data_IF_108637733698
#
_entry.id   IF_108637733698
#
_cell.length_a   1.000
_cell.length_b   1.000
_cell.length_c   1.000
_cell.angle_alpha   90.00
_cell.angle_beta   90.00
_cell.angle_gamma   90.00
#
_symmetry.space_group_name_H-M   'P 1'
#
loop_
_entity.id
_entity.type
_entity.pdbx_description
1 polymer ?
#
# COMPACT_ATOMS: atom_id res chain seq x y z
N UNK A 1 -11.17 20.43 10.60
CA UNK A 1 -10.07 19.61 9.47
C UNK A 1 -9.13 18.75 10.38
N UNK A 2 -9.10 18.99 12.14
CA UNK A 2 -8.40 17.96 12.74
C UNK A 2 -9.66 17.18 13.17
N UNK A 3 -8.75 15.65 13.38
CA UNK A 3 -9.73 14.80 13.60
C UNK A 3 -9.76 13.32 13.24
N UNK A 4 -10.23 13.74 11.78
CA UNK A 4 -10.66 12.33 10.95
C UNK A 4 -9.61 12.17 9.67
N UNK A 5 -8.83 12.32 9.50
CA UNK A 5 -7.69 11.76 8.74
C UNK A 5 -6.17 11.76 9.09
N UNK A 6 -5.47 10.45 8.68
CA UNK A 6 -3.81 10.24 8.75
C UNK A 6 -3.48 10.81 8.05
N UNK A 7 -4.42 11.41 6.67
CA UNK A 7 -3.07 12.45 5.53
C UNK A 7 -2.40 13.40 5.82
N UNK A 8 -1.14 13.52 5.53
CA UNK A 8 -0.38 14.08 5.99
C UNK A 8 -0.33 15.37 4.74
N UNK A 9 -1.25 16.25 4.67
CA UNK A 9 -1.87 17.16 3.90
C UNK A 9 -0.55 18.06 3.05
N UNK A 10 0.10 18.58 4.15
CA UNK A 10 1.66 19.00 4.02
C UNK A 10 2.57 18.18 3.28
N UNK A 11 2.39 17.18 3.31
CA UNK A 11 3.32 15.88 2.46
C UNK A 11 3.22 16.06 0.62
N UNK A 12 2.04 16.55 0.79
CA UNK A 12 1.17 16.19 -0.49
C UNK A 12 1.93 17.73 -1.36
N UNK A 13 1.78 18.67 -0.47
CA UNK A 13 2.08 19.96 -1.02
C UNK A 13 3.56 19.84 -1.35
N UNK A 14 4.15 19.49 -0.69
CA UNK A 14 5.72 19.63 -0.49
C UNK A 14 6.44 18.79 -1.56
N UNK A 15 5.81 17.49 -1.74
CA UNK A 15 6.38 16.55 -2.82
C UNK A 15 5.50 17.16 -4.52
N UNK A 16 4.62 17.95 -4.81
CA UNK A 16 4.06 18.75 -5.46
C UNK A 16 4.72 19.85 -6.27
N UNK A 17 5.66 20.51 -5.44
CA UNK A 17 6.56 21.35 -5.42
C UNK A 17 7.32 21.13 -6.38
N UNK A 18 8.10 19.76 -6.06
CA UNK A 18 9.11 19.37 -7.58
C UNK A 18 8.57 19.64 -8.67
N UNK A 19 7.31 19.37 -8.83
CA UNK A 19 6.86 19.21 -10.22
C UNK A 19 6.26 20.27 -10.82
N UNK A 20 5.79 21.67 -9.81
CA UNK A 20 5.46 23.07 -10.38
C UNK A 20 3.65 22.82 -10.31
N UNK A 21 3.34 21.83 -9.19
CA UNK A 21 2.23 21.91 -9.00
C UNK A 21 1.31 22.41 -8.40
N UNK A 22 0.43 23.16 -7.93
CA UNK A 22 -0.49 23.19 -6.93
C UNK A 22 -2.05 22.22 -6.35
N UNK A 23 -1.67 22.24 -5.03
CA UNK A 23 -2.39 20.84 -4.46
C UNK A 23 -3.43 21.63 -3.96
N UNK A 24 -4.69 21.76 -4.45
CA UNK A 24 -5.94 22.42 -3.34
C UNK A 24 -6.78 20.64 -3.12
N UNK A 25 -6.99 20.87 -1.63
CA UNK A 25 -7.87 20.15 -1.26
C UNK A 25 -9.27 20.35 -1.02
N UNK A 26 -10.07 19.40 -1.42
CA UNK A 26 -11.23 19.79 -1.12
C UNK A 26 -12.22 18.49 -1.33
N UNK A 27 -13.81 18.67 -0.76
CA UNK A 27 -14.61 17.86 -1.00
C UNK A 27 -15.76 17.85 -1.77
N UNK A 28 -16.30 16.76 -1.72
CA UNK A 28 -17.51 17.00 -2.49
C UNK A 28 -18.77 18.06 -2.98
N UNK A 29 -19.00 18.21 -1.74
CA UNK A 29 -19.77 19.54 -1.54
C UNK A 29 -18.99 21.26 -1.82
N UNK A 30 -17.72 20.75 -2.05
CA UNK A 30 -16.98 22.34 -2.63
C UNK A 30 -17.22 22.74 -3.81
N UNK A 31 -17.69 21.84 -4.69
CA UNK A 31 -17.66 21.81 -5.85
C UNK A 31 -18.89 22.83 -6.68
N UNK A 32 -18.83 23.49 -7.46
CA UNK A 32 -19.81 24.65 -8.05
C UNK A 32 -19.94 24.04 -9.26
N UNK A 33 -20.83 23.40 -9.75
CA UNK A 33 -20.99 22.84 -11.22
C UNK A 33 -20.99 24.05 -12.28
N UNK A 34 -21.93 24.92 -11.89
CA UNK A 34 -22.05 26.47 -13.34
C UNK A 34 -20.87 27.15 -13.08
N UNK A 35 -19.89 27.50 -12.71
CA UNK A 35 -19.16 27.66 -12.63
C UNK A 35 -17.71 27.45 -13.13
N UNK A 36 -17.63 25.61 -12.92
CA UNK A 36 -16.58 24.72 -12.97
C UNK A 36 -15.64 25.03 -11.95
N UNK A 37 -16.28 25.49 -10.79
CA UNK A 37 -14.71 25.97 -9.63
C UNK A 37 -14.54 25.33 -8.02
N UNK A 38 -13.90 24.92 -7.89
CA UNK A 38 -14.09 24.58 -6.74
C UNK A 38 -13.85 25.48 -5.17
N UNK A 39 -14.45 24.89 -4.12
CA UNK A 39 -14.43 25.70 -3.01
C UNK A 39 -13.35 24.68 -2.04
N UNK A 40 -12.13 25.08 -1.89
CA UNK A 40 -10.77 24.52 -1.35
C UNK A 40 -10.12 25.22 -0.20
N UNK A 41 -8.78 24.19 0.09
CA UNK A 41 -7.76 24.59 0.48
C UNK A 41 -6.50 23.91 0.64
N UNK A 42 -5.65 25.66 0.20
CA UNK A 42 -3.89 25.22 -0.42
C UNK A 42 -3.16 25.90 1.05
N UNK A 43 -2.08 24.97 0.98
CA UNK A 43 -1.57 25.00 1.96
C UNK A 43 -0.55 26.12 1.47
N UNK A 44 -0.20 27.17 2.14
CA UNK A 44 0.69 28.53 1.83
C UNK A 44 0.91 29.10 3.29
N UNK A 45 2.33 29.26 3.39
CA UNK A 45 3.17 29.74 4.44
C UNK A 45 2.84 28.95 5.91
N UNK A 46 3.08 27.93 5.97
CA UNK A 46 2.53 27.14 6.80
C UNK A 46 1.26 27.16 7.45
N UNK A 47 0.09 27.54 6.63
CA UNK A 47 -1.49 27.29 7.00
C UNK A 47 -2.44 27.20 6.12
N UNK A 48 -3.55 26.61 6.02
CA UNK A 48 -4.86 26.24 5.16
C UNK A 48 -4.97 27.38 4.74
N UNK A 49 -5.33 27.87 3.64
CA UNK A 49 -6.23 28.96 3.44
C UNK A 49 -7.19 28.46 2.40
N UNK A 50 -8.24 29.03 2.98
CA UNK A 50 -9.77 28.50 1.89
C UNK A 50 -9.31 29.40 0.79
N UNK A 51 -9.73 28.76 -0.69
CA UNK A 51 -9.40 29.17 -2.06
C UNK A 51 -10.80 28.61 -2.51
N UNK A 52 -11.04 29.36 -3.81
CA UNK A 52 -11.82 29.69 -4.73
C UNK A 52 -11.00 29.10 -6.37
N UNK A 53 -11.29 28.23 -6.82
CA UNK A 53 -9.87 28.06 -7.92
C UNK A 53 -10.94 27.21 -8.96
N UNK A 54 -10.15 27.32 -10.39
CA UNK A 54 -10.97 26.60 -11.32
C UNK A 54 -10.77 24.67 -10.80
N UNK A 55 -12.03 24.40 -11.61
CA UNK A 55 -12.03 22.68 -10.80
C UNK A 55 -10.63 22.17 -11.34
N UNK A 56 -9.90 21.08 -10.87
CA UNK A 56 -8.65 20.97 -11.00
C UNK A 56 -8.95 20.00 -12.25
N UNK A 57 -7.79 19.93 -13.40
CA UNK A 57 -7.54 18.94 -14.61
C UNK A 57 -7.47 17.25 -14.32
N UNK A 58 -6.79 17.63 -12.77
CA UNK A 58 -6.14 15.72 -12.59
C UNK A 58 -7.10 15.55 -11.00
N UNK A 59 -7.61 14.97 -10.44
CA UNK A 59 -8.10 14.62 -9.38
C UNK A 59 -7.45 12.88 -8.51
N UNK A 60 -7.24 13.46 -7.66
CA UNK A 60 -6.35 12.16 -6.66
C UNK A 60 -7.54 12.14 -6.06
N UNK A 61 -8.04 10.99 -5.93
CA UNK A 61 -9.67 10.72 -4.85
C UNK A 61 -9.17 9.97 -3.76
N UNK A 62 -8.95 10.55 -2.97
CA UNK A 62 -8.59 10.54 -1.54
C UNK A 62 -10.00 9.70 -0.58
N UNK A 63 -11.07 9.76 -1.17
CA UNK A 63 -12.36 9.62 -0.16
C UNK A 63 -13.20 8.76 -0.37
N UNK A 64 -13.38 7.83 0.63
CA UNK A 64 -14.56 6.86 0.38
C UNK A 64 -16.16 7.75 0.01
N UNK A 65 -16.49 7.11 -1.22
CA UNK A 65 -18.11 8.09 -1.39
C UNK A 65 -19.17 7.23 -0.58
N UNK A 66 -19.35 7.57 0.31
CA UNK A 66 -20.66 6.44 1.31
C UNK A 66 -21.97 7.25 1.03
N UNK A 67 -21.79 8.16 0.64
CA UNK A 67 -23.07 9.10 0.45
C UNK A 67 -23.65 8.79 -1.07
N UNK A 68 -25.21 8.86 -1.06
CA UNK A 68 -25.35 8.94 -2.58
C UNK A 68 -25.26 10.16 -3.00
N UNK A 69 -25.26 11.19 -2.41
CA UNK A 69 -24.71 12.55 -3.14
C UNK A 69 -22.71 12.29 -3.40
N UNK A 70 -22.26 11.84 -2.73
CA UNK A 70 -20.68 12.09 -3.08
C UNK A 70 -20.24 10.69 -4.04
N UNK A 71 -21.32 9.63 -3.95
CA UNK A 71 -20.90 8.47 -5.42
C UNK A 71 -21.65 9.62 -6.85
N UNK A 72 -22.36 10.29 -6.60
CA UNK A 72 -23.03 10.90 -7.54
C UNK A 72 -21.75 11.70 -8.26
N UNK A 73 -21.30 12.57 -7.45
CA UNK A 73 -20.32 13.85 -7.48
C UNK A 73 -19.25 12.95 -8.29
N UNK A 74 -18.28 12.45 -7.59
CA UNK A 74 -17.35 11.27 -7.88
C UNK A 74 -17.79 10.67 -9.15
N UNK A 75 -18.66 10.33 -9.37
CA UNK A 75 -19.15 9.27 -11.33
C UNK A 75 -19.27 10.42 -11.84
N UNK A 76 -19.88 11.54 -11.69
CA UNK A 76 -19.90 12.66 -12.62
C UNK A 76 -17.88 13.24 -12.76
N UNK A 77 -17.47 13.15 -12.17
CA UNK A 77 -15.80 13.56 -11.82
C UNK A 77 -15.08 13.38 -13.13
N UNK A 78 -15.42 11.38 -12.72
CA UNK A 78 -14.45 10.64 -13.19
C UNK A 78 -14.89 9.89 -15.00
N UNK A 79 -16.06 10.85 -15.38
CA UNK A 79 -16.57 10.82 -16.38
C UNK A 79 -16.35 12.35 -17.30
N UNK A 80 -16.34 13.51 -16.59
CA UNK A 80 -16.07 14.94 -17.27
C UNK A 80 -14.79 14.89 -18.03
N UNK A 81 -15.17 15.17 -19.36
CA UNK A 81 -14.14 16.06 -20.18
C UNK A 81 -13.07 16.91 -19.82
N UNK A 82 -11.66 16.55 -19.62
CA UNK A 82 -10.83 17.56 -19.13
C UNK A 82 -10.41 17.51 -18.14
N UNK A 83 -10.96 16.35 -17.59
CA UNK A 83 -10.80 15.75 -15.94
C UNK A 83 -10.23 14.41 -15.80
N UNK A 84 -8.74 14.12 -15.61
CA UNK A 84 -8.33 12.91 -15.31
C UNK A 84 -8.45 12.69 -13.43
N UNK A 85 -9.23 11.96 -13.46
CA UNK A 85 -9.39 11.17 -12.03
C UNK A 85 -8.79 9.82 -11.84
N UNK A 86 -7.72 9.75 -11.43
CA UNK A 86 -7.30 8.48 -10.35
C UNK A 86 -7.70 8.38 -9.45
N UNK A 87 -7.87 6.84 -9.23
CA UNK A 87 -8.45 5.81 -8.00
C UNK A 87 -9.95 6.08 -8.29
N UNK A 88 -10.71 6.16 -9.59
CA UNK A 88 -11.94 6.00 -9.55
C UNK A 88 -12.76 5.19 -8.82
N UNK A 89 -14.18 4.99 -8.37
CA UNK A 89 -15.13 4.43 -7.66
C UNK A 89 -14.65 2.68 -8.73
N UNK A 90 -14.76 1.98 -7.50
CA UNK A 90 -14.23 0.57 -7.83
C UNK A 90 -14.80 -0.12 -6.32
N UNK A 91 -15.10 -1.39 -6.98
CA UNK A 91 -15.78 -2.87 -6.38
C UNK A 91 -15.14 -2.77 -5.17
N UNK A 92 -15.18 -2.48 -3.47
CA UNK A 92 -14.63 -2.85 -2.07
C UNK A 92 -14.98 -4.86 -2.12
N UNK A 93 -15.93 -5.19 -2.95
CA UNK A 93 -16.55 -6.39 -2.38
C UNK A 93 -15.29 -7.63 -2.73
N UNK A 94 -14.75 -8.05 -1.57
CA UNK A 94 -13.38 -8.78 -1.90
C UNK A 94 -13.72 -10.27 -2.92
N UNK A 95 -14.84 -10.48 -3.03
CA UNK A 95 -15.28 -11.80 -3.56
C UNK A 95 -15.16 -11.31 -5.09
N UNK A 96 -15.62 -10.00 -5.57
CA UNK A 96 -15.70 -8.95 -7.04
C UNK A 96 -14.05 -8.92 -7.28
N UNK A 97 -13.15 -8.65 -6.56
CA UNK A 97 -11.74 -8.60 -6.64
C UNK A 97 -11.11 -10.03 -6.91
N UNK A 98 -11.42 -10.25 -6.21
CA UNK A 98 -10.76 -11.62 -6.21
C UNK A 98 -10.84 -12.53 -7.53
N UNK A 99 -12.53 -12.88 -7.99
CA UNK A 99 -12.82 -13.33 -9.21
C UNK A 99 -11.91 -12.40 -10.07
N UNK A 100 -11.77 -11.13 -10.13
CA UNK A 100 -11.41 -10.31 -11.39
C UNK A 100 -9.46 -10.42 -11.44
N UNK A 101 -9.03 -11.29 -10.50
CA UNK A 101 -7.64 -11.65 -10.23
C UNK A 101 -7.57 -12.74 -10.72
N UNK A 102 -8.99 -13.66 -10.95
CA UNK A 102 -8.35 -15.38 -11.01
C UNK A 102 -7.47 -15.72 -11.91
N UNK A 103 -7.91 -14.81 -13.71
CA UNK A 103 -7.27 -14.95 -14.28
C UNK A 103 -5.47 -14.84 -14.43
N UNK A 104 -5.00 -13.88 -13.24
CA UNK A 104 -4.15 -13.11 -13.16
C UNK A 104 -3.25 -13.80 -12.51
N UNK A 105 -3.66 -13.93 -11.31
CA UNK A 105 -2.66 -14.70 -10.03
C UNK A 105 -3.82 -15.95 -9.50
N UNK A 106 -4.16 -16.53 -10.58
CA UNK A 106 -4.67 -17.92 -9.51
C UNK A 106 -4.05 -18.51 -8.56
N UNK A 107 -3.48 -19.05 -9.03
CA UNK A 107 -2.04 -19.82 -8.15
C UNK A 107 -2.12 -19.17 -6.89
N UNK A 108 -1.64 -18.17 -6.79
CA UNK A 108 -1.98 -17.09 -5.49
C UNK A 108 -3.12 -16.52 -4.69
N UNK A 109 -4.04 -16.79 -4.99
CA UNK A 109 -5.20 -16.73 -4.91
C UNK A 109 -6.08 -18.24 -3.49
N UNK A 110 -5.97 -17.89 -2.73
CA UNK A 110 -6.70 -18.70 -1.89
C UNK A 110 -7.63 -18.98 -2.35
N UNK A 111 -8.70 -20.32 -1.89
CA UNK A 111 -10.14 -20.46 -2.88
C UNK A 111 -11.07 -19.86 -1.58
N UNK A 112 -11.88 -19.15 -2.57
CA UNK A 112 -13.05 -18.46 -1.59
C UNK A 112 -14.18 -18.42 -2.21
N UNK A 113 -15.20 -18.69 -1.54
CA UNK A 113 -17.00 -18.92 -2.01
C UNK A 113 -17.75 -18.10 -1.74
N UNK A 114 -18.82 -17.56 -1.89
CA UNK A 114 -19.91 -17.38 -0.59
C UNK A 114 -20.25 -18.26 0.07
N UNK A 115 -20.32 -17.52 1.30
CA UNK A 115 -21.05 -18.59 2.36
C UNK A 115 -22.72 -18.30 2.10
N UNK A 116 -23.25 -19.07 1.32
CA UNK A 116 -24.22 -19.31 1.51
C UNK A 116 -25.55 -20.01 2.34
N UNK A 117 -24.63 -21.24 2.80
CA UNK A 117 -25.12 -22.55 3.52
C UNK A 117 -23.98 -23.29 4.51
N UNK A 118 -24.19 -23.78 5.81
CA UNK A 118 -23.16 -23.96 6.57
C UNK A 118 -22.34 -25.29 5.46
N UNK A 119 -22.83 -25.56 4.43
CA UNK A 119 -21.80 -27.02 3.83
C UNK A 119 -21.22 -26.15 2.99
N UNK A 120 -21.13 -24.84 2.59
CA UNK A 120 -19.83 -24.08 2.43
C UNK A 120 -18.56 -24.28 2.54
N UNK A 121 -18.94 -23.53 4.04
CA UNK A 121 -17.52 -23.48 4.65
C UNK A 121 -17.22 -25.04 5.15
N UNK A 122 -18.71 -26.08 5.33
CA UNK A 122 -18.14 -27.67 5.68
C UNK A 122 -16.82 -28.11 4.91
N UNK A 123 -17.54 -28.17 3.69
CA UNK A 123 -16.60 -28.27 2.26
C UNK A 123 -15.55 -28.15 2.20
N UNK A 124 -15.07 -26.64 2.63
CA UNK A 124 -13.67 -25.84 2.96
C UNK A 124 -12.68 -26.77 3.80
N UNK A 125 -13.51 -26.88 4.86
CA UNK A 125 -12.81 -27.07 6.04
C UNK A 125 -12.44 -28.71 5.96
N UNK A 126 -13.17 -29.63 5.05
CA UNK A 126 -12.56 -30.92 5.07
C UNK A 126 -11.78 -30.93 3.72
N UNK A 127 -11.41 -30.03 2.86
CA UNK A 127 -10.07 -30.01 1.93
C UNK A 127 -9.41 -29.15 2.31
N UNK A 128 -9.01 -28.39 3.66
CA UNK A 128 -8.18 -27.35 3.95
C UNK A 128 -7.74 -27.42 5.07
N UNK A 129 -8.39 -27.69 6.33
CA UNK A 129 -8.33 -27.92 7.70
C UNK A 129 -8.79 -26.91 8.44
N UNK A 130 -8.32 -25.62 7.61
CA UNK A 130 -8.50 -24.44 8.12
C UNK A 130 -9.45 -23.37 7.23
N UNK A 131 -10.38 -22.07 7.70
CA UNK A 131 -11.07 -21.40 6.98
C UNK A 131 -10.99 -20.41 7.26
N UNK A 132 -11.09 -19.04 6.62
CA UNK A 132 -11.54 -18.09 7.06
C UNK A 132 -13.55 -17.17 7.03
N UNK A 133 -14.18 -17.35 7.85
CA UNK A 133 -15.38 -16.65 7.47
C UNK A 133 -15.45 -14.94 7.94
N UNK A 134 -15.80 -14.10 6.57
CA UNK A 134 -15.43 -12.79 6.90
C UNK A 134 -16.52 -11.94 5.86
N UNK A 135 -17.11 -10.90 6.16
CA UNK A 135 -17.89 -10.11 4.93
C UNK A 135 -17.36 -9.38 4.16
N UNK A 136 -18.27 -10.03 3.24
CA UNK A 136 -17.80 -9.75 1.57
C UNK A 136 -16.93 -7.76 1.10
N UNK A 137 -18.34 -7.53 2.29
CA UNK A 137 -17.89 -5.78 2.28
C UNK A 137 -17.47 -5.75 4.07
N UNK A 138 -16.59 -4.55 4.32
CA UNK A 138 -15.80 -4.52 5.72
C UNK A 138 -14.85 -3.68 5.30
N UNK A 139 -14.03 -3.40 6.60
CA UNK A 139 -12.19 -3.13 6.50
C UNK A 139 -11.50 -3.12 8.00
N UNK A 140 -10.20 -3.54 8.16
CA UNK A 140 -9.74 -3.28 9.34
C UNK A 140 -10.33 -4.81 9.98
N UNK A 141 -10.06 -5.86 9.38
CA UNK A 141 -10.51 -6.95 9.59
C UNK A 141 -11.55 -7.43 10.30
N UNK A 142 -12.35 -6.01 11.28
CA UNK A 142 -13.24 -6.55 11.74
C UNK A 142 -14.48 -7.67 11.32
N UNK A 143 -15.10 -8.61 12.14
CA UNK A 143 -15.73 -9.78 12.32
C UNK A 143 -15.50 -10.83 11.05
N UNK A 144 -13.84 -10.90 11.25
CA UNK A 144 -13.11 -12.07 10.59
C UNK A 144 -13.15 -13.24 11.39
N UNK A 145 -13.43 -13.89 11.53
CA UNK A 145 -13.24 -15.64 12.28
C UNK A 145 -12.33 -16.41 11.44
N UNK A 146 -11.45 -17.22 12.18
CA UNK A 146 -10.80 -17.85 11.81
C UNK A 146 -11.53 -19.35 12.43
N UNK A 147 -11.90 -20.62 11.63
CA UNK A 147 -12.48 -21.56 12.24
C UNK A 147 -11.41 -23.04 11.67
N UNK A 148 -11.11 -23.34 12.55
CA UNK A 148 -9.78 -24.58 12.72
C UNK A 148 -10.69 -25.64 12.77
N UNK A 149 -10.40 -27.36 11.74
CA UNK A 149 -10.99 -28.48 12.58
C UNK A 149 -9.99 -28.82 13.16
N UNK A 150 -10.26 -29.71 14.21
CA UNK A 150 -9.98 -30.43 15.26
C UNK A 150 -10.35 -31.96 15.27
N UNK A 151 -9.64 -32.98 15.93
CA UNK A 151 -10.63 -34.47 16.09
C UNK A 151 -12.06 -33.62 16.63
N UNK A 152 -12.85 -34.33 16.17
CA UNK A 152 -14.45 -34.68 16.60
C UNK A 152 -14.56 -32.66 16.87
N UNK A 153 -13.78 -31.94 16.90
CA UNK A 153 -14.59 -30.44 17.25
C UNK A 153 -14.01 -29.80 16.38
N UNK A 154 -14.09 -28.85 15.99
CA UNK A 154 -13.85 -26.93 15.56
C UNK A 154 -13.46 -25.81 16.71
N UNK A 155 -12.78 -25.22 16.25
CA UNK A 155 -12.18 -23.86 17.12
C UNK A 155 -12.69 -22.50 16.32
N UNK A 156 -13.34 -21.88 16.58
CA UNK A 156 -13.82 -20.75 16.25
C UNK A 156 -12.68 -19.51 16.90
N UNK A 157 -12.31 -18.91 16.27
CA UNK A 157 -10.89 -17.75 16.80
C UNK A 157 -11.85 -16.11 16.25
N UNK A 158 -12.51 -15.78 17.09
CA UNK A 158 -13.21 -14.42 15.92
C UNK A 158 -12.21 -13.58 16.37
N UNK A 159 -11.81 -12.05 15.76
CA UNK A 159 -11.24 -10.82 15.18
C UNK A 159 -10.76 -10.12 16.55
N UNK A 160 -11.30 -10.41 17.78
CA UNK A 160 -11.05 -9.95 18.98
C UNK A 160 -10.41 -11.08 19.75
N UNK A 161 -10.02 -12.35 19.12
CA UNK A 161 -9.20 -13.02 19.83
C UNK A 161 -10.35 -13.99 20.65
N UNK A 162 -11.50 -14.12 20.93
CA UNK A 162 -12.47 -14.96 21.63
C UNK A 162 -12.38 -16.66 20.98
N UNK A 163 -12.14 -17.43 21.52
CA UNK A 163 -12.31 -18.54 21.39
C UNK A 163 -12.76 -19.39 21.63
N UNK A 164 -14.17 -20.18 21.03
CA UNK A 164 -15.06 -21.12 20.89
C UNK A 164 -14.54 -22.47 20.67
N UNK A 165 -14.63 -23.51 21.29
CA UNK A 165 -14.64 -25.05 20.93
C UNK A 165 -16.36 -25.47 20.57
N UNK A 166 -16.14 -25.61 19.17
CA UNK A 166 -18.09 -26.16 18.96
C UNK A 166 -17.55 -27.54 18.60
N UNK A 167 -18.66 -28.75 18.78
CA UNK A 167 -19.60 -29.37 18.07
C UNK A 167 -19.63 -29.31 16.54
N UNK A 168 -20.06 -30.48 15.62
CA UNK A 168 -20.54 -30.18 14.68
C UNK A 168 -21.74 -29.62 14.17
N UNK A 169 -22.76 -29.84 15.44
CA UNK A 169 -23.72 -29.05 15.29
C UNK A 169 -23.99 -27.81 15.88
N UNK A 170 -23.24 -27.51 16.59
CA UNK A 170 -22.85 -25.82 17.44
C UNK A 170 -22.19 -25.46 16.08
N UNK A 171 -21.61 -25.27 15.13
CA UNK A 171 -20.55 -25.45 13.97
C UNK A 171 -21.38 -24.80 12.98
N UNK A 172 -22.90 -25.82 12.98
CA UNK A 172 -23.65 -25.55 11.62
C UNK A 172 -24.46 -24.40 12.00
N UNK A 173 -24.98 -24.53 13.38
CA UNK A 173 -25.76 -23.11 13.86
C UNK A 173 -25.00 -22.17 14.02
N UNK A 174 -23.41 -21.95 14.08
CA UNK A 174 -23.20 -20.56 13.96
C UNK A 174 -22.75 -19.77 12.42
N UNK A 175 -22.94 -21.02 11.83
CA UNK A 175 -23.02 -20.47 10.49
C UNK A 175 -24.05 -20.20 9.84
N UNK A 176 -24.92 -21.06 10.43
CA UNK A 176 -26.40 -20.40 9.82
C UNK A 176 -26.31 -18.88 9.99
N UNK A 177 -26.51 -18.46 11.44
CA UNK A 177 -26.38 -16.56 11.42
C UNK A 177 -25.20 -15.93 10.73
N UNK A 178 -24.53 -16.88 9.55
CA UNK A 178 -23.76 -15.81 8.74
C UNK A 178 -23.77 -15.80 7.12
N UNK A 179 -24.87 -17.11 6.95
CA UNK A 179 -24.47 -17.54 5.61
C UNK A 179 -25.63 -16.49 4.94
N UNK A 180 -25.71 -16.56 3.70
CA UNK A 180 -26.86 -15.89 3.08
C UNK A 180 -26.63 -14.39 3.58
N UNK A 181 -25.94 -13.55 4.41
CA UNK A 181 -25.81 -12.07 5.13
C UNK A 181 -24.90 -11.55 4.37
N UNK A 182 -24.16 -11.69 2.85
CA UNK A 182 -22.93 -11.48 2.28
C UNK A 182 -21.55 -11.68 2.81
N UNK A 183 -21.25 -12.78 4.10
CA UNK A 183 -20.47 -13.44 4.20
C UNK A 183 -19.22 -14.34 2.95
N UNK A 184 -18.41 -14.71 3.08
CA UNK A 184 -17.45 -14.98 2.32
C UNK A 184 -17.00 -16.75 3.76
N UNK A 185 -16.88 -17.48 2.63
CA UNK A 185 -15.62 -18.50 3.23
C UNK A 185 -14.69 -18.74 2.67
N UNK A 186 -13.05 -18.11 2.82
CA UNK A 186 -12.06 -18.60 1.97
C UNK A 186 -10.90 -19.33 2.67
N UNK A 187 -9.74 -20.45 2.32
CA UNK A 187 -9.35 -20.90 2.43
C UNK A 187 -8.04 -20.58 3.56
N UNK A 188 -8.16 -21.28 4.49
CA UNK A 188 -6.99 -20.83 5.63
C UNK A 188 -5.64 -21.23 5.16
N UNK A 189 -5.17 -20.17 5.05
CA UNK A 189 -3.67 -20.51 4.58
C UNK A 189 -2.57 -20.73 5.84
N UNK A 190 -1.57 -21.99 5.72
CA UNK A 190 -0.49 -21.76 6.91
C UNK A 190 0.55 -20.63 6.45
N UNK A 191 0.20 -18.98 7.51
CA UNK A 191 1.02 -18.88 6.99
C UNK A 191 2.58 -18.66 7.82
N UNK A 192 3.54 -18.03 7.30
CA UNK A 192 4.82 -18.04 8.18
C UNK A 192 4.73 -17.21 9.55
N UNK A 193 5.02 -17.32 10.61
CA UNK A 193 5.09 -16.78 11.79
C UNK A 193 6.43 -16.05 12.48
N UNK A 194 6.61 -15.18 12.66
CA UNK A 194 7.39 -14.52 12.79
C UNK A 194 7.46 -14.41 15.00
N UNK A 195 8.54 -14.85 15.61
CA UNK A 195 8.04 -15.08 17.44
C UNK A 195 6.86 -15.62 17.77
N UNK A 196 6.33 -16.93 16.77
CA UNK A 196 4.88 -17.16 17.23
C UNK A 196 3.59 -16.71 16.60
N UNK A 197 4.18 -15.41 16.00
CA UNK A 197 2.97 -14.68 15.70
C UNK A 197 2.77 -14.48 13.88
N UNK A 198 1.58 -15.00 13.50
CA UNK A 198 1.26 -14.29 12.00
C UNK A 198 1.10 -13.13 11.35
N UNK A 199 1.73 -13.12 10.14
CA UNK A 199 1.63 -11.72 9.82
C UNK A 199 1.46 -11.97 8.29
N UNK A 200 1.10 -10.67 7.82
CA UNK A 200 1.14 -10.52 6.41
C UNK A 200 2.26 -9.46 6.24
N UNK A 201 1.94 -8.99 4.94
CA UNK A 201 2.87 -7.81 4.40
C UNK A 201 1.65 -6.73 3.77
N UNK A 202 1.66 -5.66 4.27
CA UNK A 202 1.50 -4.74 3.55
C UNK A 202 2.10 -3.99 2.23
N UNK A 203 1.88 -4.13 1.25
CA UNK A 203 2.56 -3.39 -0.10
C UNK A 203 1.78 -2.06 -0.77
N UNK A 204 2.50 -0.83 -0.94
CA UNK A 204 1.90 -0.07 -1.72
C UNK A 204 2.90 0.19 -2.86
N UNK A 205 1.95 0.37 -3.93
CA UNK A 205 1.99 0.00 -5.78
C UNK A 205 0.89 0.96 -6.01
N UNK A 206 2.06 1.78 -6.84
CA UNK A 206 1.71 3.30 -7.45
C UNK A 206 2.36 3.04 -8.89
N UNK A 207 1.42 4.06 -9.65
CA UNK A 207 2.11 4.56 -11.03
C UNK A 207 3.03 6.03 -10.67
N UNK A 208 4.23 6.03 -11.37
CA UNK A 208 5.48 6.85 -11.36
C UNK A 208 4.91 8.45 -12.21
N UNK A 209 5.93 8.73 -12.44
CA UNK A 209 6.39 9.87 -13.24
C UNK A 209 6.22 9.34 -14.93
N UNK A 210 6.20 8.09 -15.14
CA UNK A 210 6.60 7.50 -16.57
C UNK A 210 5.05 6.74 -16.68
N UNK A 211 3.96 7.00 -15.75
CA UNK A 211 2.90 5.92 -15.74
C UNK A 211 3.22 4.70 -15.65
N UNK A 212 4.17 4.27 -14.90
CA UNK A 212 4.13 2.76 -14.64
C UNK A 212 4.34 2.37 -13.36
N UNK A 213 3.53 0.75 -13.55
CA UNK A 213 3.58 0.48 -11.86
C UNK A 213 4.89 -0.04 -11.08
N UNK A 214 5.10 0.66 -9.82
CA UNK A 214 6.28 0.22 -8.79
C UNK A 214 5.59 0.10 -7.71
N UNK A 215 6.48 -0.55 -6.61
CA UNK A 215 6.26 -0.93 -5.60
C UNK A 215 7.24 0.17 -4.60
N UNK A 216 6.32 1.03 -4.25
CA UNK A 216 6.64 2.15 -3.14
C UNK A 216 6.99 2.00 -1.82
N UNK A 217 6.41 1.05 -1.17
CA UNK A 217 6.72 0.53 0.67
C UNK A 217 6.13 -0.99 0.27
N UNK A 218 6.98 -1.45 1.44
CA UNK A 218 6.45 -3.02 1.99
C UNK A 218 7.23 -3.33 3.35
N UNK A 219 5.95 -3.67 4.23
CA UNK A 219 6.16 -4.14 5.59
C UNK A 219 5.51 -4.71 6.34
N UNK A 220 5.95 -5.80 7.06
CA UNK A 220 5.26 -6.79 7.61
C UNK A 220 4.34 -6.15 8.70
N UNK A 221 2.98 -6.48 9.20
CA UNK A 221 2.26 -6.33 9.95
C UNK A 221 1.91 -7.53 11.01
N UNK A 222 2.51 -7.37 12.49
CA UNK A 222 2.38 -8.60 12.95
C UNK A 222 1.10 -8.96 14.07
N UNK A 223 -0.01 -9.80 13.48
CA UNK A 223 -1.31 -9.90 14.55
C UNK A 223 -1.10 -10.09 15.72
N UNK A 224 -1.60 -9.57 16.61
CA UNK A 224 -1.74 -9.13 18.03
C UNK A 224 -1.59 -11.26 18.84
N UNK A 225 -1.08 -11.42 19.70
CA UNK A 225 -1.17 -12.44 20.56
C UNK A 225 -2.78 -13.21 20.26
N UNK A 226 -2.83 -14.64 20.00
CA UNK A 226 -3.78 -15.47 20.00
C UNK A 226 -5.02 -14.52 18.05
N UNK A 227 -4.81 -13.44 17.95
CA UNK A 227 -5.48 -13.10 16.93
C UNK A 227 -5.55 -13.68 15.45
N UNK A 228 -6.67 -13.53 14.66
CA UNK A 228 -6.62 -14.57 13.18
C UNK A 228 -6.13 -13.53 12.37
N UNK A 229 -5.98 -12.25 12.32
CA UNK A 229 -5.98 -11.00 11.12
C UNK A 229 -5.22 -10.21 12.17
N UNK A 230 -4.17 -10.20 11.07
CA UNK A 230 -2.68 -8.63 11.10
C UNK A 230 -3.43 -7.03 11.06
N UNK A 231 -4.82 -7.19 10.65
CA UNK A 231 -5.35 -5.36 10.33
C UNK A 231 -5.68 -4.79 11.72
N UNK A 232 -5.46 -5.12 12.78
CA UNK A 232 -5.52 -4.22 14.50
C UNK A 232 -3.95 -4.79 14.89
N UNK A 233 -3.15 -5.19 14.55
CA UNK A 233 -2.00 -5.40 15.45
C UNK A 233 -1.59 -3.86 15.33
N UNK A 234 -1.11 -3.51 16.11
CA UNK A 234 0.16 -2.62 17.00
C UNK A 234 1.22 -3.37 15.86
N UNK A 235 1.83 -2.33 15.23
CA UNK A 235 2.68 -2.67 14.10
C UNK A 235 3.39 -3.05 14.87
N UNK A 236 4.78 -4.25 14.03
CA UNK A 236 6.08 -4.26 15.08
C UNK A 236 7.15 -3.35 14.98
N UNK A 237 7.23 -2.97 16.58
CA UNK A 237 8.44 -1.88 16.42
C UNK A 237 9.49 -2.52 15.46
N UNK A 238 9.89 -1.56 14.76
CA UNK A 238 10.83 -1.68 13.64
C UNK A 238 10.41 -3.23 13.06
N UNK A 239 11.19 -3.32 11.65
CA UNK A 239 12.43 -2.35 11.12
C UNK A 239 12.70 -3.93 10.34
N UNK A 240 13.11 -3.96 9.54
CA UNK A 240 14.15 -4.77 8.23
C UNK A 240 12.62 -6.11 8.12
N UNK A 241 11.57 -5.61 7.35
CA UNK A 241 11.14 -7.63 6.30
C UNK A 241 12.15 -7.84 5.80
N UNK A 242 13.40 -7.85 5.87
CA UNK A 242 14.45 -8.97 5.73
C UNK A 242 14.67 -9.79 6.85
N UNK A 243 14.77 -9.38 8.21
CA UNK A 243 14.81 -9.65 9.54
C UNK A 243 13.39 -10.81 9.71
N UNK A 244 12.61 -10.22 9.36
CA UNK A 244 11.45 -10.59 9.56
C UNK A 244 11.09 -12.33 8.87
N UNK A 245 11.62 -11.95 7.14
CA UNK A 245 11.72 -13.22 5.97
C UNK A 245 12.71 -14.30 6.50
N UNK A 246 14.34 -14.08 7.11
CA UNK A 246 15.19 -14.39 7.58
C UNK A 246 14.63 -15.60 8.72
N UNK A 247 13.84 -14.51 9.91
CA UNK A 247 14.05 -15.27 10.98
C UNK A 247 12.58 -16.47 10.40
N UNK A 248 11.01 -16.14 9.82
CA UNK A 248 9.95 -16.89 9.64
C UNK A 248 10.29 -17.42 9.03
N UNK A 249 11.11 -17.73 7.75
CA UNK A 249 11.31 -18.79 6.61
C UNK A 249 13.09 -18.61 6.68
N UNK A 250 13.95 -19.42 7.29
CA UNK A 250 14.90 -19.35 7.32
C UNK A 250 15.81 -19.93 5.86
N UNK A 251 15.18 -21.04 5.52
CA UNK A 251 15.53 -22.16 3.72
C UNK A 251 15.64 -20.91 3.38
N UNK A 252 14.68 -20.13 2.67
CA UNK A 252 14.32 -19.06 1.88
C UNK A 252 15.05 -17.59 1.57
N UNK A 253 16.23 -17.68 1.02
CA UNK A 253 16.52 -16.31 0.68
C UNK A 253 15.35 -15.02 0.79
N UNK A 254 15.75 -13.77 1.90
CA UNK A 254 14.72 -13.30 1.88
C UNK A 254 14.84 -11.80 0.96
N UNK A 255 15.68 -12.02 0.08
CA UNK A 255 15.65 -11.37 -1.30
C UNK A 255 14.79 -11.72 -2.25
N UNK A 256 14.92 -13.47 -2.56
CA UNK A 256 13.85 -14.06 -3.37
C UNK A 256 12.27 -13.78 -2.97
N UNK A 257 12.27 -14.28 -1.33
CA UNK A 257 11.27 -14.05 -0.96
C UNK A 257 10.32 -12.43 -1.30
N UNK A 258 11.00 -11.37 -1.05
CA UNK A 258 10.86 -10.17 -1.48
C UNK A 258 10.35 -10.01 -2.88
N UNK A 259 11.42 -10.31 -3.95
CA UNK A 259 11.06 -10.43 -5.06
C UNK A 259 9.68 -11.07 -5.86
N UNK A 260 9.08 -12.13 -4.98
CA UNK A 260 8.02 -12.83 -5.14
C UNK A 260 7.01 -11.63 -4.69
N UNK A 261 7.08 -11.13 -3.55
CA UNK A 261 6.36 -10.09 -3.06
C UNK A 261 5.36 -9.02 -3.80
N UNK A 262 7.15 -8.65 -4.46
CA UNK A 262 6.81 -7.33 -5.21
C UNK A 262 6.68 -8.11 -6.77
N UNK A 263 6.74 -8.87 -7.98
CA UNK A 263 6.24 -9.58 -8.85
C UNK A 263 4.39 -9.88 -8.25
N UNK A 264 3.78 -10.94 -7.32
CA UNK A 264 2.53 -10.45 -7.03
C UNK A 264 2.19 -9.22 -6.76
N UNK A 265 2.47 -8.03 -6.22
CA UNK A 265 2.02 -7.10 -6.29
C UNK A 265 1.87 -6.28 -7.56
N UNK A 266 2.83 -6.66 -8.09
CA UNK A 266 2.69 -5.80 -9.44
C UNK A 266 1.97 -6.57 -10.45
N UNK A 267 1.65 -7.56 -10.49
CA UNK A 267 0.88 -8.71 -11.10
C UNK A 267 -1.14 -8.14 -10.79
N UNK A 268 -0.77 -7.99 -9.50
CA UNK A 268 -2.12 -7.59 -9.10
C UNK A 268 -2.53 -6.60 -9.37
N UNK A 269 -1.70 -5.62 -9.44
CA UNK A 269 -1.80 -4.04 -9.62
C UNK A 269 -2.05 -3.77 -11.37
N UNK A 270 -1.44 -4.57 -12.16
CA UNK A 270 -1.66 -4.63 -13.47
C UNK A 270 -2.73 -5.25 -13.94
N UNK A 271 -3.41 -6.34 -13.31
CA UNK A 271 -4.59 -7.62 -13.09
C UNK A 271 -5.85 -6.48 -12.91
N UNK A 272 -5.35 -5.39 -11.97
CA UNK A 272 -6.53 -4.77 -11.73
C UNK A 272 -6.94 -3.44 -12.59
N UNK A 273 -5.38 -3.11 -13.31
CA UNK A 273 -5.36 -1.72 -14.47
C UNK A 273 -6.29 -2.14 -15.61
N UNK A 274 -6.11 -3.48 -16.31
CA UNK A 274 -7.15 -4.02 -17.45
C UNK A 274 -8.32 -3.63 -17.49
N UNK A 275 -9.04 -3.97 -15.96
CA UNK A 275 -10.45 -3.16 -16.21
C UNK A 275 -11.18 -1.96 -15.10
N UNK A 276 -9.70 -1.16 -14.92
CA UNK A 276 -9.50 0.06 -14.28
C UNK A 276 -8.65 1.06 -14.73
N UNK A 277 -8.33 1.24 -15.78
CA UNK A 277 -7.10 2.30 -16.14
C UNK A 277 -6.13 2.92 -15.35
N UNK A 278 -7.48 3.89 -15.03
CA UNK A 278 -7.08 5.21 -13.94
C UNK A 278 -6.40 4.66 -12.62
N UNK A 279 -6.67 3.11 -12.17
CA UNK A 279 -6.31 3.44 -11.13
C UNK A 279 -4.59 3.17 -10.89
N UNK A 280 -4.41 3.66 -9.79
CA UNK A 280 -2.60 4.14 -9.64
C UNK A 280 -2.05 5.02 -8.37
N UNK A 281 -3.13 4.21 -7.48
CA UNK A 281 -2.36 4.06 -5.84
C UNK A 281 -2.81 3.19 -5.28
N UNK A 282 -2.17 1.61 -4.79
CA UNK A 282 -3.21 0.76 -4.30
C UNK A 282 -2.25 0.23 -3.15
N UNK A 283 -2.91 0.14 -1.79
CA UNK A 283 -2.22 -0.97 -0.76
C UNK A 283 -2.81 -2.13 -0.97
N UNK A 284 -2.00 -3.26 -1.18
CA UNK A 284 -2.53 -5.22 -1.19
C UNK A 284 -1.88 -5.35 0.22
N UNK A 285 -2.84 -5.84 0.44
CA UNK A 285 -2.43 -7.21 1.89
C UNK A 285 -1.48 -8.45 1.12
N UNK A 286 -0.39 -9.06 1.35
CA UNK A 286 0.31 -10.75 0.53
C UNK A 286 0.63 -11.21 1.71
N UNK A 287 0.53 -12.48 1.94
CA UNK A 287 0.83 -13.20 2.94
C UNK A 287 2.30 -14.35 1.95
N UNK A 288 2.92 -14.73 3.19
CA UNK A 288 3.69 -15.46 2.75
C UNK A 288 2.98 -17.33 4.01
N UNK A 289 3.19 -18.15 3.19
CA UNK A 289 3.08 -19.73 3.89
C UNK A 289 4.99 -19.86 4.25
N UNK A 290 4.69 -21.02 5.18
CA UNK A 290 5.66 -21.73 5.74
C UNK A 290 6.69 -22.06 4.36
N UNK A 291 6.14 -22.28 3.90
CA UNK A 291 7.41 -22.36 2.24
C UNK A 291 7.99 -21.68 1.59
N UNK A 292 7.16 -20.37 1.57
CA UNK A 292 7.33 -18.95 0.91
C UNK A 292 6.86 -19.31 -0.21
N UNK A 293 5.76 -19.41 -0.42
CA UNK A 293 4.77 -19.52 -1.44
C UNK A 293 3.88 -17.63 -1.38
N UNK A 294 4.10 -16.97 -1.94
CA UNK A 294 3.51 -15.72 -1.81
C UNK A 294 1.79 -15.79 -1.88
N UNK A 295 0.73 -14.98 -1.51
CA UNK A 295 -0.33 -15.10 -1.38
C UNK A 295 -1.00 -13.68 -1.44
N UNK A 296 -2.36 -13.54 -2.19
CA UNK A 296 -3.05 -12.32 -2.10
C UNK A 296 -3.91 -12.48 -1.11
N UNK A 297 -3.77 -11.37 -0.02
CA UNK A 297 -5.16 -11.68 0.78
C UNK A 297 -6.37 -10.46 0.39
N UNK A 298 -5.67 -9.11 0.60
CA UNK A 298 -7.04 -8.45 -0.20
C UNK A 298 -6.32 -6.99 -1.00
N UNK A 299 -6.71 -6.15 -1.60
CA UNK A 299 -6.57 -4.74 -1.99
C UNK A 299 -7.28 -3.87 -2.05
N UNK A 300 -6.72 -2.93 -1.32
CA UNK A 300 -7.07 -1.53 -0.61
C UNK A 300 -6.95 -0.56 -1.60
N UNK A 301 -8.29 -0.04 -2.64
CA UNK A 301 -7.90 0.96 -3.47
C UNK A 301 -8.36 2.63 -2.60
N UNK A 302 -7.67 2.46 -1.40
CA UNK A 302 -7.86 4.02 -0.94
C UNK A 302 -7.21 3.42 0.21
N UNK A 303 -6.01 3.05 0.20
CA UNK A 303 -4.77 2.49 1.12
C UNK A 303 -4.82 3.95 2.09
N UNK A 304 -5.05 4.05 3.66
CA UNK A 304 -4.56 5.22 4.62
C UNK A 304 -3.41 4.78 4.17
N UNK A 305 -2.87 5.88 4.60
CA UNK A 305 -1.48 6.34 4.37
C UNK A 305 -1.02 6.98 6.34
N UNK A 306 -1.90 5.85 6.98
CA UNK A 306 -0.76 5.72 8.37
C UNK A 306 0.15 4.65 7.69
N UNK A 307 1.51 5.13 8.80
CA UNK A 307 2.86 4.02 8.50
C UNK A 307 3.05 3.86 10.24
N UNK A 308 3.86 2.89 10.04
CA UNK A 308 4.50 3.03 11.65
C UNK A 308 5.75 4.11 11.60
N UNK A 309 6.13 4.27 12.98
CA UNK A 309 6.82 5.39 13.75
C UNK A 309 8.12 5.39 12.94
N UNK A 310 8.10 3.60 12.51
CA UNK A 310 9.45 3.62 12.01
C UNK A 310 9.95 3.79 10.59
N UNK A 311 8.46 3.76 9.60
CA UNK A 311 8.86 4.79 8.43
C UNK A 311 8.69 5.73 8.62
N UNK A 312 7.67 6.73 9.39
CA UNK A 312 7.91 7.79 9.99
C UNK A 312 9.44 8.64 9.99
N UNK A 313 10.18 7.24 10.41
CA UNK A 313 11.96 7.75 10.67
C UNK A 313 12.47 7.27 10.01
N UNK A 314 11.99 6.85 9.06
CA UNK A 314 12.77 6.82 7.62
C UNK A 314 11.94 7.90 6.37
N UNK A 315 12.32 8.99 6.14
CA UNK A 315 11.19 10.32 5.77
C UNK A 315 11.06 9.85 4.34
N UNK A 316 12.29 9.74 4.15
CA UNK A 316 12.47 9.67 2.06
C UNK A 316 11.80 8.39 1.73
N UNK A 317 11.12 7.28 2.65
CA UNK A 317 10.83 6.00 2.43
C UNK A 317 9.30 6.20 2.38
N UNK A 318 9.14 7.03 3.80
CA UNK A 318 7.70 7.41 4.20
C UNK A 318 6.94 8.52 2.75
N UNK A 319 7.59 9.20 2.63
CA UNK A 319 7.49 10.05 1.81
C UNK A 319 7.09 9.68 0.57
N UNK A 320 7.63 8.95 -0.13
CA UNK A 320 7.40 8.43 -1.58
C UNK A 320 5.95 8.01 -1.69
N UNK A 321 5.45 7.70 -0.66
CA UNK A 321 3.58 7.26 -0.85
C UNK A 321 2.89 8.78 -1.12
N UNK A 322 3.52 9.74 -0.98
CA UNK A 322 2.77 10.73 -0.96
C UNK A 322 3.27 11.58 -3.09
N UNK A 323 4.60 11.25 -2.66
CA UNK A 323 5.48 11.66 -3.76
C UNK A 323 4.74 11.46 -5.07
N UNK A 324 4.84 9.59 -5.13
CA UNK A 324 4.47 8.84 -6.53
C UNK A 324 3.01 9.57 -7.01
N UNK A 325 2.15 9.73 -6.23
CA UNK A 325 0.54 10.06 -6.49
C UNK A 325 1.24 11.63 -7.14
N UNK A 326 1.69 12.52 -6.67
CA UNK A 326 1.90 13.71 -7.61
C UNK A 326 2.82 13.63 -8.70
N UNK A 327 3.69 12.75 -8.63
CA UNK A 327 4.39 12.68 -9.91
C UNK A 327 3.63 11.82 -11.02
N UNK A 328 3.04 11.50 -10.50
CA UNK A 328 1.83 10.51 -11.49
C UNK A 328 0.47 11.82 -12.45
N UNK A 329 0.43 12.63 -11.12
CA UNK A 329 -0.72 13.82 -10.95
C UNK A 329 0.23 15.02 -12.46
N UNK A 330 1.54 14.87 -12.38
CA UNK A 330 2.68 15.60 -13.06
C UNK A 330 2.34 14.64 -14.79
N UNK A 331 2.40 13.40 -14.86
CA UNK A 331 2.32 12.56 -15.71
C UNK A 331 0.97 13.12 -16.43
N UNK A 332 -0.20 12.66 -15.74
CA UNK A 332 -1.17 12.85 -16.69
C UNK A 332 -1.33 14.59 -16.65
N UNK A 333 -0.73 15.45 -16.32
CA UNK A 333 -0.94 16.90 -16.86
C UNK A 333 0.20 16.95 -18.10
N UNK A 334 1.11 15.67 -18.51
CA UNK A 334 2.04 16.22 -19.92
C UNK A 334 3.28 16.49 -19.17
N UNK A 335 3.50 16.98 -17.29
CA UNK A 335 4.70 17.73 -17.14
C UNK A 335 5.94 16.81 -17.31
N UNK A 336 5.95 15.76 -17.47
CA UNK A 336 6.99 14.81 -17.27
C UNK A 336 7.82 14.69 -18.49
N UNK A 337 7.25 14.77 -19.52
CA UNK A 337 7.63 15.13 -20.83
C UNK A 337 8.63 15.71 -21.28
N UNK A 338 8.09 17.32 -21.08
CA UNK A 338 8.15 18.53 -21.10
C UNK A 338 10.05 18.98 -20.46
N UNK A 339 10.22 17.90 -19.66
CA UNK A 339 11.33 18.32 -18.54
C UNK A 339 12.37 17.44 -19.26
N UNK A 340 12.09 16.50 -19.79
CA UNK A 340 13.13 15.12 -20.62
C UNK A 340 13.25 15.64 -21.73
N UNK A 341 12.69 16.81 -22.63
CA UNK A 341 12.96 17.42 -23.88
C UNK A 341 13.79 18.30 -22.80
N UNK A 342 13.48 19.24 -22.06
CA UNK A 342 14.10 20.58 -21.96
C UNK A 342 15.98 19.97 -20.89
N UNK A 343 15.57 18.75 -20.62
CA UNK A 343 17.37 18.80 -20.37
C UNK A 343 17.80 18.41 -21.14
N UNK A 344 17.40 17.61 -22.18
CA UNK A 344 18.09 17.40 -23.76
C UNK A 344 18.73 18.40 -24.44
N UNK A 345 17.95 19.50 -24.77
CA UNK A 345 18.40 21.01 -25.31
C UNK A 345 19.30 21.65 -24.33
N UNK A 346 19.61 21.56 -23.38
CA UNK A 346 20.40 22.05 -22.75
C UNK A 346 22.06 21.41 -22.78
N UNK A 347 22.22 20.89 -23.51
CA UNK A 347 23.52 20.00 -23.94
C UNK A 347 23.97 19.89 -24.79
N UNK A 348 23.26 21.00 -25.92
CA UNK A 348 24.25 21.39 -27.00
C UNK A 348 24.01 22.55 -27.34
N UNK A 349 24.91 23.39 -27.13
CA UNK A 349 25.23 24.76 -27.22
C UNK A 349 26.12 25.44 -26.47
N UNK A 350 27.50 24.70 -26.65
CA UNK A 350 28.36 25.65 -26.53
C UNK A 350 29.45 26.11 -27.46
N UNK A 351 29.03 27.47 -27.91
CA UNK A 351 29.92 27.77 -28.88
C UNK A 351 31.15 27.53 -29.22
N UNK A 352 31.96 27.47 -30.42
CA UNK A 352 33.54 27.22 -30.72
C UNK A 352 33.46 28.69 -30.54
N UNK A 353 35.03 28.79 -29.76
CA UNK A 353 35.50 30.09 -29.58
C UNK A 353 36.92 29.68 -30.45
N UNK A 354 37.98 29.94 -31.71
CA UNK A 354 38.96 29.88 -32.10
C UNK A 354 39.42 30.59 -31.12
N UNK A 355 41.36 30.87 -31.28
CA UNK A 355 42.25 30.74 -31.37
C UNK A 355 43.46 29.89 -31.13
N UNK A 356 44.26 29.55 -31.81
CA UNK A 356 45.66 30.16 -32.11
C UNK A 356 46.87 28.97 -31.67
N UNK A 357 47.73 28.51 -32.46
CA UNK A 357 49.28 27.27 -31.60
C UNK A 357 49.51 28.05 -30.85
N UNK A 358 50.77 27.88 -29.59
CA UNK A 358 52.02 28.18 -29.08
C UNK A 358 52.46 28.08 -27.94
N UNK A 359 53.55 26.45 -28.45
CA UNK A 359 54.85 26.35 -27.71
C UNK A 359 54.09 26.39 -25.95
N UNK A 360 55.13 24.87 -25.87
CA UNK A 360 56.39 25.19 -24.56
C UNK A 360 55.95 24.05 -23.61
N UNK A 361 56.59 22.67 -23.45
CA UNK A 361 56.68 22.02 -22.31
C UNK A 361 58.16 23.30 -21.68
N UNK A 362 58.37 22.51 -20.37
CA UNK A 362 58.25 21.31 -19.62
C UNK A 362 58.84 21.42 -18.15
N UNK A 363 58.53 20.36 -17.68
CA UNK A 363 59.00 19.71 -16.24
C UNK A 363 58.58 19.97 -14.76
N UNK A 364 58.36 19.47 -13.54
CA UNK A 364 58.17 19.86 -12.54
C UNK A 364 57.51 18.54 -11.73
N UNK A 365 58.71 17.49 -11.49
CA UNK A 365 58.39 16.17 -10.56
C UNK A 365 58.01 16.77 -9.17
N UNK A 366 57.53 15.98 -7.96
CA UNK A 366 57.00 16.03 -6.68
C UNK A 366 56.60 15.71 -6.07
N UNK A 367 56.81 14.04 -5.50
CA UNK A 367 56.52 12.87 -4.75
C UNK A 367 56.44 13.09 -2.99
N UNK A 368 56.06 12.37 -2.42
CA UNK A 368 55.54 12.13 -1.09
C UNK A 368 54.12 12.54 -0.27
N UNK A 369 53.75 11.16 0.38
CA UNK A 369 54.22 10.39 1.06
C UNK A 369 53.82 10.62 2.68
N UNK A 370 53.26 9.85 3.09
CA UNK A 370 53.12 10.15 4.84
C UNK A 370 51.34 10.11 4.70
N UNK A 371 50.86 9.13 5.99
CA UNK A 371 51.50 8.07 6.73
C UNK A 371 50.44 8.27 8.04
N UNK A 372 49.69 7.70 8.62
CA UNK A 372 49.05 7.46 9.53
C UNK A 372 50.14 7.12 10.87
N UNK A 373 49.42 7.37 12.05
CA UNK A 373 48.41 5.84 12.62
C UNK A 373 48.26 6.69 14.16
N UNK A 374 47.12 6.14 14.86
CA UNK A 374 46.60 5.71 15.72
C UNK A 374 46.77 6.91 17.29
N UNK A 375 45.34 6.62 17.71
CA UNK A 375 44.57 5.99 18.86
C UNK A 375 45.26 6.87 20.23
N UNK A 376 44.72 6.72 21.62
CA UNK A 376 43.52 5.55 21.92
C UNK A 376 42.82 6.55 22.98
N UNK A 377 41.63 5.83 23.65
CA UNK A 377 40.83 6.53 24.49
C UNK A 377 39.89 5.69 25.50
N UNK A 378 40.11 5.18 26.67
CA UNK A 378 39.77 3.93 27.73
C UNK A 378 38.16 4.66 28.06
N UNK A 379 37.69 3.29 28.43
CA UNK A 379 36.48 3.18 29.57
C UNK A 379 36.19 4.01 30.91
N UNK A 380 35.32 3.99 31.15
CA UNK A 380 34.65 3.19 31.92
C UNK A 380 32.65 3.31 32.29
N UNK A 381 33.01 1.58 33.02
CA UNK A 381 31.60 1.71 34.03
C UNK A 381 30.62 2.05 34.23
N UNK A 382 29.16 1.22 34.35
CA UNK A 382 28.05 1.78 35.08
C UNK A 382 27.74 2.50 35.71
N UNK A 383 26.50 2.53 36.39
CA UNK A 383 25.56 1.45 37.03
C UNK A 383 24.24 1.40 36.77
N UNK A 384 23.49 0.10 37.85
CA UNK A 384 21.71 0.10 37.48
C UNK A 384 20.81 1.05 38.89
N UNK A 385 19.65 1.41 38.31
CA UNK A 385 18.43 1.11 39.18
C UNK A 385 17.39 1.24 38.57
N UNK A 386 16.59 0.70 38.98
CA UNK A 386 14.66 0.43 39.27
C UNK A 386 14.74 0.50 38.11
#
# INVERSE_FOLDING_TARGET
MRGLTHERLPAYQRAARRWGLQVVFFSPRGIRWRDRTVQGYVYRRRRYRRVRVPLPRVIHRRIIASSAFSRRVVRRLARLPGVRMFNPPMSRHKLVVHRKLRRVIARALPVTRPLRRPADALALLRRFRSVYVKPALGSAGRDVHRIDALQGFYRVVSWTGERQILGRGGLVRWLRHRSGRGYLVQQGINLARYRGRRYDIRVWVQRGADGRWQVTGMWPRLAARHMPVSNMAREGRRGDLGRVLRRSIPRVPAALLRRRLRRLALAVAQGLARRHPAVADLGLDLALDRRGKAWFLEANMRQQRWAPSALRRAPRAFMRQYATPMAHAAYLLGLTRRRQEGAGTTAAAEPAAAAGPGGGNPAGNGATAGGAPAGPGTTPASPSDT
#
